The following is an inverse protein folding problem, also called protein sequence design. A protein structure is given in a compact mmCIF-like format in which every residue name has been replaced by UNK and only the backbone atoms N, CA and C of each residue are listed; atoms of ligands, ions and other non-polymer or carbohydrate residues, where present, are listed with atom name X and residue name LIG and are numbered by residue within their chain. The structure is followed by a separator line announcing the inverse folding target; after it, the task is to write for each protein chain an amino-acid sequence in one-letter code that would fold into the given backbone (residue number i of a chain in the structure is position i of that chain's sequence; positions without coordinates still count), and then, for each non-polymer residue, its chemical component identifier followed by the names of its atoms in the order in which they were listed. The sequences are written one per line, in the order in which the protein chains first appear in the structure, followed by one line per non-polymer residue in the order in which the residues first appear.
data_IF_197294263801
#
_entry.id   IF_197294263801
#
_cell.length_a   1.000
_cell.length_b   1.000
_cell.length_c   1.000
_cell.angle_alpha   90.00
_cell.angle_beta   90.00
_cell.angle_gamma   90.00
#
_symmetry.space_group_name_H-M   'P 1'
#
loop_
_entity.id
_entity.type
_entity.pdbx_description
1 polymer ?
#
# COMPACT_ATOMS: atom_id res chain seq x y z
N UNK A 1 -17.84 16.45 -4.52
CA UNK A 1 -18.02 15.11 -3.73
C UNK A 1 -18.61 14.17 -4.45
N UNK A 2 -17.62 13.12 -3.96
CA UNK A 2 -18.35 11.66 -4.64
C UNK A 2 -17.92 10.35 -3.80
N UNK A 3 -19.13 9.67 -3.36
CA UNK A 3 -19.43 8.22 -2.33
C UNK A 3 -19.48 7.64 -3.43
N UNK A 4 -18.92 6.62 -3.38
CA UNK A 4 -18.90 4.96 -3.58
C UNK A 4 -18.65 3.75 -2.32
N UNK A 5 -19.37 3.09 -2.89
CA UNK A 5 -19.84 1.58 -2.38
C UNK A 5 -18.24 0.37 -2.65
N UNK A 6 -17.70 -0.29 -1.68
CA UNK A 6 -16.71 -0.80 -2.09
C UNK A 6 -16.40 -1.97 -1.48
N UNK A 7 -16.44 -3.29 -2.06
CA UNK A 7 -16.10 -4.72 -1.80
C UNK A 7 -14.59 -5.30 -2.04
N UNK A 8 -13.88 -5.11 -0.99
CA UNK A 8 -12.55 -6.04 -1.58
C UNK A 8 -12.33 -7.37 -0.74
N UNK A 9 -11.25 -8.11 -1.13
CA UNK A 9 -11.74 -9.10 -1.04
C UNK A 9 -10.01 -9.24 -0.23
N UNK A 10 -10.10 -10.05 0.76
CA UNK A 10 -9.24 -10.94 1.21
C UNK A 10 -7.89 -11.97 0.54
N UNK A 11 -6.61 -11.64 0.66
CA UNK A 11 -5.65 -12.13 0.01
C UNK A 11 -5.37 -13.64 0.47
N UNK A 12 -5.57 -14.45 -0.07
CA UNK A 12 -5.41 -15.84 0.33
C UNK A 12 -6.24 -15.96 1.84
N UNK A 13 -5.39 -16.75 2.82
CA UNK A 13 -5.63 -16.70 4.27
C UNK A 13 -5.33 -15.66 5.01
N UNK A 14 -5.54 -14.53 4.68
CA UNK A 14 -4.85 -13.19 5.45
C UNK A 14 -6.48 -12.75 6.09
N UNK A 15 -6.29 -12.36 6.62
CA UNK A 15 -7.62 -11.37 7.72
C UNK A 15 -7.75 -10.16 7.56
N UNK A 16 -6.93 -9.30 6.62
CA UNK A 16 -7.19 -7.85 6.63
C UNK A 16 -7.04 -7.73 5.30
N UNK A 17 -7.57 -6.83 5.10
CA UNK A 17 -7.39 -6.07 3.38
C UNK A 17 -6.29 -5.65 3.23
N UNK A 18 -5.57 -5.89 1.94
CA UNK A 18 -4.36 -5.36 1.50
C UNK A 18 -3.92 -4.00 1.22
N UNK A 19 -2.92 -3.12 1.73
CA UNK A 19 -2.85 -1.85 1.30
C UNK A 19 -2.88 -1.38 -0.28
N UNK A 20 -2.19 -2.20 -1.28
CA UNK A 20 -2.16 -2.48 -2.76
C UNK A 20 -3.37 -2.42 -3.43
N UNK A 21 -4.61 -2.82 -2.47
CA UNK A 21 -6.13 -3.46 -2.92
C UNK A 21 -6.53 -2.30 -2.91
N UNK A 22 -6.87 -1.20 -1.37
CA UNK A 22 -6.92 0.57 -1.42
C UNK A 22 -6.75 1.12 -2.38
N UNK A 23 -5.59 1.03 -2.67
CA UNK A 23 -4.86 1.65 -3.68
C UNK A 23 -5.52 1.50 -4.79
N UNK A 24 -5.37 0.47 -5.54
CA UNK A 24 -6.07 0.14 -6.57
C UNK A 24 -7.63 0.55 -7.34
N UNK A 25 -8.44 0.57 -5.98
CA UNK A 25 -9.76 0.59 -5.59
C UNK A 25 -10.01 2.42 -5.66
N UNK A 26 -8.81 3.15 -5.47
CA UNK A 26 -8.91 4.40 -5.29
C UNK A 26 -8.29 4.90 -6.98
N UNK A 27 -7.56 4.17 -7.45
CA UNK A 27 -7.25 4.73 -8.64
C UNK A 27 -8.43 4.64 -9.78
N UNK A 28 -9.20 3.30 -9.41
CA UNK A 28 -10.46 2.72 -10.51
C UNK A 28 -11.46 4.10 -10.30
N UNK A 29 -11.43 4.69 -9.25
CA UNK A 29 -12.55 5.74 -9.35
C UNK A 29 -11.98 6.83 -9.59
N UNK A 30 -10.52 6.88 -9.94
CA UNK A 30 -10.11 8.59 -10.34
C UNK A 30 -10.22 8.46 -11.60
N UNK A 31 -10.51 7.34 -12.43
CA UNK A 31 -10.58 7.06 -14.32
C UNK A 31 -9.37 8.19 -14.72
N UNK A 32 -8.54 8.87 -14.21
CA UNK A 32 -7.45 10.23 -14.33
C UNK A 32 -6.05 9.06 -14.89
N UNK A 33 -5.97 9.21 -16.59
CA UNK A 33 -5.16 8.43 -16.99
C UNK A 33 -3.43 9.02 -16.89
N UNK A 34 -3.08 10.03 -15.83
CA UNK A 34 -2.03 11.03 -15.51
C UNK A 34 -2.23 11.25 -14.21
N UNK A 35 -2.10 9.98 -13.08
CA UNK A 35 -1.74 10.70 -12.07
C UNK A 35 -0.48 10.84 -11.31
N UNK A 36 0.08 12.08 -11.03
CA UNK A 36 1.59 12.72 -10.90
C UNK A 36 1.83 12.72 -9.44
N UNK A 37 1.45 13.19 -8.51
CA UNK A 37 1.82 13.14 -7.17
C UNK A 37 0.79 12.23 -6.20
N UNK A 38 0.81 11.12 -5.61
CA UNK A 38 0.59 10.43 -4.37
C UNK A 38 0.55 10.44 -3.15
N UNK A 39 0.09 10.73 -2.16
CA UNK A 39 0.81 10.58 -0.47
C UNK A 39 -0.78 9.66 -0.09
N UNK A 40 -0.43 8.21 -0.12
CA UNK A 40 -1.65 7.39 0.34
C UNK A 40 -1.16 7.00 1.84
N UNK A 41 -2.03 6.76 2.72
CA UNK A 41 -1.98 6.76 3.91
C UNK A 41 -3.02 5.13 4.48
N UNK A 42 -2.50 4.60 5.00
CA UNK A 42 -3.33 3.66 6.21
C UNK A 42 -3.20 3.89 7.72
N UNK A 43 -4.26 4.18 7.74
CA UNK A 43 -4.26 4.75 9.71
C UNK A 43 -4.56 3.18 10.54
N UNK A 44 -5.49 2.27 9.93
CA UNK A 44 -5.84 1.18 10.93
C UNK A 44 -6.16 0.00 9.76
N UNK A 45 -5.43 -1.41 10.39
CA UNK A 45 -6.04 -2.63 10.04
C UNK A 45 -7.77 -2.62 9.43
N UNK A 46 -7.52 -2.74 8.35
CA UNK A 46 -8.77 -3.13 7.62
C UNK A 46 -9.61 -4.68 7.86
N UNK A 47 -10.09 -5.14 8.32
CA UNK A 47 -10.81 -6.25 8.67
C UNK A 47 -12.51 -6.86 8.30
N UNK A 48 -12.84 -5.81 7.59
CA UNK A 48 -13.93 -5.90 7.13
C UNK A 48 -13.64 -5.96 4.91
N UNK A 49 -14.24 -6.54 4.20
CA UNK A 49 -14.36 -6.47 3.11
C UNK A 49 -14.96 -5.11 2.33
N UNK A 50 -16.39 -4.97 3.07
CA UNK A 50 -17.09 -3.53 2.59
C UNK A 50 -16.82 -2.29 3.61
N UNK A 51 -17.19 -1.73 2.36
CA UNK A 51 -16.94 0.10 3.04
C UNK A 51 -17.32 0.90 2.18
N UNK A 52 -17.11 1.86 2.46
CA UNK A 52 -17.13 3.11 1.71
C UNK A 52 -15.92 4.14 1.24
N UNK A 53 -15.76 4.30 0.36
CA UNK A 53 -14.53 5.65 -0.66
C UNK A 53 -15.25 6.89 -1.40
N UNK A 54 -14.82 7.91 -0.15
CA UNK A 54 -15.18 9.04 -0.28
C UNK A 54 -13.72 9.79 -0.95
N UNK A 55 -14.32 10.90 -2.42
CA UNK A 55 -13.40 11.49 -3.20
C UNK A 55 -14.14 12.82 -3.32
N UNK A 56 -13.12 14.18 -3.11
CA UNK A 56 -13.64 14.94 -3.08
C UNK A 56 -12.22 16.31 -3.45
N UNK A 57 -12.76 17.44 -4.35
CA UNK A 57 -11.41 18.12 -4.93
C UNK A 57 -11.59 19.40 -3.73
N UNK A 58 -12.62 19.08 -3.02
CA UNK A 58 -12.38 20.23 -1.92
C UNK A 58 -11.97 20.03 -0.34
N UNK A 59 -10.72 20.57 0.05
CA UNK A 59 -10.10 20.43 0.89
C UNK A 59 -11.01 20.74 2.54
N UNK A 60 -11.73 21.64 2.02
CA UNK A 60 -12.75 21.74 2.85
C UNK A 60 -13.88 20.74 3.94
N UNK A 61 -14.13 20.56 2.18
CA UNK A 61 -15.15 19.75 2.75
C UNK A 61 -14.31 18.05 3.40
N UNK A 62 -13.10 17.39 2.75
CA UNK A 62 -12.11 16.30 3.67
C UNK A 62 -12.34 16.68 4.65
N UNK A 63 -11.72 18.04 5.34
CA UNK A 63 -11.74 18.02 6.41
C UNK A 63 -12.93 17.62 7.88
N UNK A 64 -14.36 17.62 6.87
CA UNK A 64 -14.84 17.94 7.59
C UNK A 64 -15.63 16.32 8.04
N UNK A 65 -14.92 15.52 7.24
CA UNK A 65 -15.26 14.20 7.62
C UNK A 65 -14.77 13.51 9.11
N UNK A 66 -15.10 12.26 9.57
CA UNK A 66 -14.77 11.79 10.79
C UNK A 66 -13.18 11.16 10.84
N UNK A 67 -12.57 11.89 12.10
CA UNK A 67 -11.55 11.72 11.75
C UNK A 67 -10.99 10.09 11.71
N UNK A 68 -11.76 8.90 11.96
CA UNK A 68 -11.95 7.65 12.07
C UNK A 68 -12.01 6.98 10.72
N UNK A 69 -11.38 7.67 9.34
CA UNK A 69 -10.92 6.47 8.57
C UNK A 69 -10.13 5.87 8.59
N UNK A 70 -10.42 4.56 8.09
CA UNK A 70 -9.20 3.70 7.68
C UNK A 70 -7.84 4.08 7.19
N UNK A 71 -8.18 4.45 6.10
CA UNK A 71 -6.91 4.83 5.06
C UNK A 71 -7.60 6.24 4.61
N UNK A 72 -6.57 7.39 3.92
CA UNK A 72 -6.47 8.30 3.25
C UNK A 72 -5.57 8.46 1.89
N UNK A 73 -6.02 9.06 1.27
CA UNK A 73 -5.52 9.67 0.29
C UNK A 73 -5.08 11.18 0.02
N UNK A 74 -4.00 11.83 -0.45
CA UNK A 74 -3.84 13.03 -1.27
C UNK A 74 -3.49 12.75 -3.04
N UNK A 75 -4.01 12.93 -3.69
CA UNK A 75 -3.72 12.53 -5.44
C UNK A 75 -3.61 14.14 -6.10
N UNK A 76 -2.34 14.42 -6.90
CA UNK A 76 -2.76 15.24 -7.95
C UNK A 76 -3.13 14.39 -9.10
N UNK A 77 -3.72 14.81 -10.03
CA UNK A 77 -3.69 14.35 -11.28
C UNK A 77 -4.64 15.71 -12.34
N UNK A 78 -3.83 16.28 -13.33
CA UNK A 78 -4.08 17.19 -14.35
C UNK A 78 -4.00 18.57 -13.80
N UNK A 79 -3.22 18.45 -12.82
CA UNK A 79 -2.98 20.06 -11.95
C UNK A 79 -3.92 20.00 -11.04
N UNK A 80 -4.96 19.28 -10.56
CA UNK A 80 -5.87 19.33 -9.81
C UNK A 80 -5.80 18.15 -8.61
N UNK A 81 -6.13 18.66 -6.97
CA UNK A 81 -5.78 17.96 -5.91
C UNK A 81 -7.18 17.22 -5.56
N UNK A 82 -7.26 15.91 -5.46
CA UNK A 82 -7.80 15.37 -5.09
C UNK A 82 -7.72 14.68 -3.52
N UNK A 83 -8.54 14.42 -2.59
CA UNK A 83 -9.16 14.01 -1.30
C UNK A 83 -9.49 13.08 -1.01
N UNK A 84 -8.92 12.00 -0.28
CA UNK A 84 -9.51 10.59 -0.64
C UNK A 84 -9.58 10.12 0.59
N UNK A 85 -10.73 9.74 1.23
CA UNK A 85 -10.89 8.73 2.42
C UNK A 85 -11.50 7.24 2.13
N UNK A 86 -11.02 6.58 3.08
CA UNK A 86 -11.64 5.08 3.37
C UNK A 86 -12.36 4.78 4.55
N UNK A 87 -13.45 4.52 4.54
CA UNK A 87 -14.00 3.99 5.59
C UNK A 87 -14.85 2.66 5.63
N UNK A 88 -14.55 1.75 6.71
CA UNK A 88 -14.75 0.00 6.83
C UNK A 88 -15.42 0.16 8.04
N UNK A 89 -16.20 -0.86 8.32
CA UNK A 89 -16.76 -1.24 9.53
C UNK A 89 -16.21 -1.68 10.47
N UNK A 90 -15.86 -1.87 11.61
CA UNK A 90 -15.23 -2.71 12.62
C UNK A 90 -15.51 -4.04 12.60
N UNK A 91 -16.59 -4.36 12.28
CA UNK A 91 -17.46 -5.64 12.02
C UNK A 91 -17.01 -6.69 11.69
N UNK A 92 -16.36 -7.67 12.02
CA UNK A 92 -15.84 -8.74 11.08
C UNK A 92 -17.22 -9.46 9.86
N UNK A 93 -16.33 -9.72 8.55
CA UNK A 93 -17.53 -10.21 8.07
C UNK A 93 -18.29 -11.79 8.06
N UNK A 94 -19.21 -12.04 8.17
CA UNK A 94 -19.63 -13.30 8.57
C UNK A 94 -18.97 -14.22 7.36
N UNK A 95 -18.96 -13.81 6.11
CA UNK A 95 -18.53 -14.51 4.71
C UNK A 95 -17.59 -13.89 3.59
N UNK A 96 -16.03 -13.69 4.30
CA UNK A 96 -15.19 -12.55 3.59
C UNK A 96 -15.35 -13.55 2.32
N UNK A 97 -15.01 -12.36 1.34
CA UNK A 97 -14.98 -12.30 -0.03
C UNK A 97 -13.36 -12.69 0.24
N UNK A 98 -12.68 -13.91 -0.48
CA UNK A 98 -11.52 -14.34 -0.91
C UNK A 98 -11.40 -14.38 -2.07
N UNK A 99 -9.97 -13.78 -2.20
CA UNK A 99 -9.04 -14.24 -3.87
C UNK A 99 -7.79 -14.63 -3.33
N UNK A 100 -7.37 -15.58 -4.54
CA UNK A 100 -6.56 -16.61 -4.64
C UNK A 100 -4.66 -15.58 -4.96
N UNK A 101 -3.74 -15.50 -4.28
CA UNK A 101 -2.80 -14.51 -4.11
C UNK A 101 -1.27 -15.53 -3.49
N UNK A 102 -0.53 -15.58 -5.04
CA UNK A 102 1.02 -16.65 -4.88
C UNK A 102 2.30 -14.91 -4.77
N UNK A 103 2.38 -14.95 -3.25
CA UNK A 103 3.56 -13.68 -3.59
C UNK A 103 4.66 -14.25 -3.53
N UNK A 104 5.12 -15.69 -3.92
CA UNK A 104 6.22 -16.39 -4.36
C UNK A 104 6.15 -16.18 -5.62
N UNK A 105 5.33 -16.19 -6.42
CA UNK A 105 5.55 -15.90 -7.84
C UNK A 105 6.53 -13.98 -8.39
N UNK A 106 6.53 -14.04 -7.30
CA UNK A 106 7.05 -12.46 -7.79
C UNK A 106 8.16 -12.54 -7.17
N UNK A 107 8.32 -12.91 -5.86
CA UNK A 107 9.55 -12.72 -4.69
C UNK A 107 10.74 -13.53 -5.20
N UNK A 108 10.43 -14.80 -5.96
CA UNK A 108 11.59 -15.52 -6.76
C UNK A 108 12.49 -14.75 -8.16
N UNK A 109 11.66 -13.71 -8.11
CA UNK A 109 11.93 -12.94 -9.60
C UNK A 109 13.14 -11.79 -8.67
N UNK A 110 12.82 -11.90 -7.68
CA UNK A 110 13.58 -10.50 -7.36
C UNK A 110 15.44 -10.82 -6.34
N UNK A 111 16.23 -10.33 -6.93
CA UNK A 111 17.70 -10.14 -6.21
C UNK A 111 17.62 -8.79 -5.41
N UNK A 112 17.99 -9.77 -3.94
CA UNK A 112 18.79 -8.66 -2.70
C UNK A 112 19.92 -8.62 -2.39
N UNK A 113 20.58 -7.86 -2.84
CA UNK A 113 21.93 -7.21 -2.19
C UNK A 113 21.97 -6.26 -0.95
N UNK A 114 22.52 -6.90 -0.18
CA UNK A 114 22.68 -5.96 1.44
C UNK A 114 20.96 -5.49 1.78
N UNK A 115 20.92 -3.80 1.99
CA UNK A 115 19.80 -3.51 1.98
C UNK A 115 19.01 -2.45 0.63
N UNK A 116 19.06 -3.24 -0.90
CA UNK A 116 18.69 -3.28 -2.00
C UNK A 116 17.63 -4.18 -2.38
N UNK A 117 16.51 -4.44 -2.84
CA UNK A 117 16.07 -5.70 -3.59
C UNK A 117 15.67 -4.82 -5.03
N UNK A 118 15.85 -5.67 -5.85
CA UNK A 118 15.64 -5.25 -7.42
C UNK A 118 15.03 -6.76 -8.11
N UNK A 119 14.06 -5.93 -9.44
CA UNK A 119 13.22 -6.49 -9.90
C UNK A 119 13.67 -6.28 -11.40
N UNK A 120 14.52 -7.04 -12.35
CA UNK A 120 14.78 -6.82 -13.75
C UNK A 120 14.09 -7.42 -14.46
N UNK A 121 12.71 -8.05 -14.20
CA UNK A 121 11.96 -8.07 -15.43
C UNK A 121 10.46 -8.01 -15.10
N UNK A 122 9.71 -8.15 -15.96
CA UNK A 122 7.88 -7.74 -16.21
C UNK A 122 7.40 -8.01 -14.75
N UNK A 123 6.87 -7.56 -13.69
CA UNK A 123 6.13 -8.20 -12.93
C UNK A 123 4.41 -8.31 -13.47
N UNK A 124 3.99 -9.68 -12.45
CA UNK A 124 3.13 -9.92 -13.22
C UNK A 124 1.50 -9.50 -12.11
N UNK A 125 2.15 -8.73 -11.33
CA UNK A 125 1.28 -7.70 -10.30
C UNK A 125 1.36 -6.04 -11.03
N UNK A 126 0.02 -5.90 -10.56
CA UNK A 126 0.32 -4.26 -10.18
C UNK A 126 1.68 -3.79 -9.63
N UNK A 127 2.03 -2.34 -10.02
CA UNK A 127 3.29 -1.40 -9.55
C UNK A 127 2.94 -1.27 -7.91
N UNK A 128 1.87 -1.10 -7.49
CA UNK A 128 2.09 -0.62 -5.95
C UNK A 128 2.17 -2.29 -5.27
N UNK A 129 1.63 -3.26 -5.75
CA UNK A 129 1.55 -4.83 -5.46
C UNK A 129 2.79 -5.49 -5.82
N UNK A 130 3.35 -4.76 -6.75
CA UNK A 130 4.61 -5.35 -6.85
C UNK A 130 5.90 -4.57 -5.82
N UNK A 131 6.12 -3.07 -5.60
CA UNK A 131 7.18 -2.86 -4.57
C UNK A 131 6.49 -2.84 -3.27
N UNK A 132 5.24 -3.01 -2.90
CA UNK A 132 5.06 -3.96 -1.08
C UNK A 132 5.27 -4.90 -1.60
N UNK A 133 5.45 -6.01 -2.17
CA UNK A 133 5.82 -7.42 -2.11
C UNK A 133 7.20 -7.66 -2.14
N UNK A 134 7.48 -6.64 -2.67
CA UNK A 134 9.25 -6.63 -3.13
C UNK A 134 10.10 -6.47 -1.58
N UNK A 135 9.82 -4.81 -1.06
CA UNK A 135 10.06 -4.66 -0.12
C UNK A 135 9.57 -5.45 0.99
N UNK A 136 9.04 -6.19 1.47
CA UNK A 136 8.26 -6.61 2.58
C UNK A 136 9.04 -7.96 2.60
N UNK A 137 9.87 -8.61 1.00
CA UNK A 137 10.65 -9.75 1.03
C UNK A 137 12.08 -9.32 1.53
N UNK A 138 12.39 -7.81 1.50
CA UNK A 138 13.90 -7.45 1.75
C UNK A 138 13.48 -6.96 3.39
N UNK A 139 12.82 -6.72 3.57
CA UNK A 139 12.58 -6.56 5.21
C UNK A 139 12.33 -7.83 5.95
N UNK A 140 11.57 -8.91 5.36
CA UNK A 140 11.51 -10.66 6.17
C UNK A 140 12.98 -10.86 5.83
N UNK A 141 13.87 -10.43 4.81
CA UNK A 141 15.10 -10.83 4.52
C UNK A 141 16.26 -10.44 5.45
N UNK A 142 15.93 -9.26 5.48
CA UNK A 142 17.31 -8.05 6.79
C UNK A 142 16.73 -8.62 8.02
N UNK A 143 15.43 -8.72 8.43
CA UNK A 143 14.76 -8.83 9.89
C UNK A 143 13.85 -10.15 9.96
N UNK A 144 15.04 -11.29 9.55
CA UNK A 144 13.85 -12.22 9.81
C UNK A 144 13.10 -12.82 11.67
N UNK A 145 11.99 -13.28 11.61
CA UNK A 145 11.46 -13.72 12.80
C UNK A 145 10.91 -12.76 13.48
N UNK A 146 10.65 -11.24 12.87
CA UNK A 146 10.41 -10.02 14.03
C UNK A 146 9.11 -10.02 14.23
N UNK A 147 7.97 -10.69 13.16
CA UNK A 147 6.55 -10.69 13.08
C UNK A 147 5.96 -10.54 11.96
N UNK A 148 4.83 -9.36 11.89
CA UNK A 148 4.01 -9.00 10.78
C UNK A 148 4.53 -7.90 10.08
N UNK A 149 5.37 -7.68 8.66
CA UNK A 149 5.63 -6.53 8.12
C UNK A 149 3.92 -6.03 7.35
N UNK A 150 3.51 -4.71 8.09
CA UNK A 150 2.46 -4.19 6.95
C UNK A 150 2.70 -2.65 6.99
N UNK A 151 2.46 -2.51 5.52
CA UNK A 151 2.63 -1.40 4.90
C UNK A 151 1.04 -0.58 5.27
N UNK A 152 2.30 0.86 5.11
CA UNK A 152 1.54 2.02 6.15
C UNK A 152 1.36 3.16 5.23
N UNK A 153 2.51 3.53 4.14
CA UNK A 153 2.39 4.79 3.49
C UNK A 153 3.01 4.53 2.59
N UNK A 154 2.70 5.24 1.25
CA UNK A 154 3.22 5.29 -0.15
C UNK A 154 3.33 6.99 -0.50
N UNK A 155 4.64 7.22 -1.07
CA UNK A 155 4.68 8.58 -1.42
C UNK A 155 5.15 8.04 -2.79
N UNK A 156 4.53 8.46 -3.76
CA UNK A 156 4.89 9.21 -5.43
C UNK A 156 5.53 10.52 -5.98
N UNK A 157 6.21 10.36 -6.01
CA UNK A 157 6.31 12.32 -7.09
C UNK A 157 6.11 11.81 -8.37
N UNK A 158 5.65 10.62 -8.96
CA UNK A 158 5.19 10.31 -10.64
C UNK A 158 4.77 8.86 -10.37
N UNK A 159 3.43 8.66 -10.54
CA UNK A 159 2.83 7.12 -11.00
C UNK A 159 2.99 7.02 -11.77
N UNK A 160 3.43 5.50 -12.45
CA UNK A 160 4.18 4.79 -13.18
C UNK A 160 2.79 3.67 -13.61
N UNK A 161 2.37 4.09 -15.17
CA UNK A 161 1.25 3.35 -15.35
C UNK A 161 1.90 2.23 -16.46
N UNK A 162 3.54 2.22 -16.88
CA UNK A 162 3.38 1.44 -17.69
C UNK A 162 4.74 0.44 -17.32
N UNK A 163 4.60 -0.33 -17.38
CA UNK A 163 5.52 -2.01 -17.12
C UNK A 163 6.95 -1.50 -17.07
N UNK A 164 7.54 -0.86 -15.69
CA UNK A 164 8.96 -1.06 -15.83
C UNK A 164 10.21 -1.84 -16.58
N UNK A 165 11.37 -1.46 -17.06
CA UNK A 165 11.94 -3.02 -17.04
C UNK A 165 12.89 -3.34 -15.66
N UNK A 166 12.76 -2.25 -15.17
CA UNK A 166 13.96 -2.21 -13.43
C UNK A 166 13.03 -1.44 -12.84
N UNK A 167 13.02 -2.40 -11.49
CA UNK A 167 12.31 -1.69 -10.18
C UNK A 167 13.37 -2.40 -9.03
N UNK A 168 14.06 -0.89 -8.36
CA UNK A 168 14.47 -1.40 -7.18
C UNK A 168 14.33 -0.30 -5.74
N UNK A 169 13.95 -1.21 -4.81
CA UNK A 169 14.29 -0.95 -3.62
C UNK A 169 15.16 -0.28 -2.75
N UNK A 170 15.61 0.26 -2.04
CA UNK A 170 16.72 0.66 -1.01
C UNK A 170 15.91 0.85 0.81
N UNK A 171 16.45 0.36 1.18
CA UNK A 171 16.13 0.25 2.59
C UNK A 171 17.04 1.43 3.16
N UNK A 172 16.08 2.74 3.59
CA UNK A 172 16.79 4.05 3.19
C UNK A 172 16.74 4.55 5.50
N UNK A 173 15.98 4.41 5.97
CA UNK A 173 15.49 4.61 7.58
C UNK A 173 14.96 3.63 8.51
N UNK A 174 15.33 3.67 9.32
CA UNK A 174 14.69 2.58 10.54
C UNK A 174 14.60 3.20 11.74
N UNK A 175 13.06 3.90 12.29
CA UNK A 175 12.73 4.30 13.56
C UNK A 175 12.24 3.18 14.27
N UNK A 176 12.72 2.42 14.69
CA UNK A 176 13.02 1.48 15.92
C UNK A 176 11.60 0.71 15.46
N UNK A 177 11.84 0.50 13.95
CA UNK A 177 10.40 -0.57 13.62
C UNK A 177 9.08 -0.35 13.34
N UNK A 178 9.46 0.93 14.36
CA UNK A 178 7.74 1.75 14.27
C UNK A 178 7.37 2.67 12.84
N UNK A 179 7.98 2.75 12.17
CA UNK A 179 8.36 2.72 10.88
C UNK A 179 9.67 2.79 10.30
N UNK A 180 9.28 2.11 9.52
CA UNK A 180 11.03 1.66 7.71
C UNK A 180 10.26 2.90 6.66
N UNK A 181 11.20 3.31 6.28
CA UNK A 181 11.20 4.00 4.97
C UNK A 181 12.49 3.43 4.00
N UNK A 182 11.71 2.76 2.64
CA UNK A 182 12.81 3.08 2.02
C UNK A 182 12.27 3.76 0.19
N UNK A 183 13.02 3.88 -0.30
CA UNK A 183 13.20 4.62 -1.71
C UNK A 183 12.88 3.39 -2.39
N UNK A 184 12.28 4.38 -3.84
CA UNK A 184 11.74 3.32 -4.98
C UNK A 184 12.49 4.19 -5.89
N UNK A 185 13.16 3.43 -6.53
CA UNK A 185 13.55 3.87 -7.59
C UNK A 185 12.78 2.68 -9.09
N UNK A 186 12.65 3.62 -10.55
CA UNK A 186 12.68 2.66 -11.65
C UNK A 186 13.34 3.06 -12.83
N UNK A 187 13.96 2.60 -13.58
CA UNK A 187 14.73 3.01 -14.50
C UNK A 187 15.98 3.99 -13.99
N UNK A 188 16.70 3.41 -12.46
CA UNK A 188 17.52 4.20 -12.06
C UNK A 188 16.61 5.98 -11.84
N UNK A 189 15.61 6.10 -11.44
CA UNK A 189 15.21 7.37 -11.40
C UNK A 189 14.34 7.21 -9.97
N UNK A 190 14.29 7.96 -9.11
CA UNK A 190 13.89 7.75 -7.67
C UNK A 190 12.45 8.67 -7.90
N UNK A 191 11.33 7.60 -7.71
CA UNK A 191 9.83 7.98 -8.06
C UNK A 191 9.24 7.90 -6.62
N UNK A 192 9.59 7.40 -6.13
CA UNK A 192 9.11 7.98 -4.62
C UNK A 192 9.45 6.95 -3.12
N UNK A 193 8.70 7.04 -2.04
CA UNK A 193 8.81 6.45 -0.72
C UNK A 193 8.42 5.27 -0.54
N UNK A 194 8.46 3.90 0.31
CA UNK A 194 8.07 3.25 0.51
C UNK A 194 7.52 3.05 2.15
N UNK A 195 6.71 2.89 3.05
CA UNK A 195 6.94 3.07 4.49
C UNK A 195 6.23 1.63 4.78
N UNK A 196 6.40 1.15 5.91
CA UNK A 196 6.19 -0.01 6.76
C UNK A 196 6.61 -0.08 7.65
N UNK A 197 5.70 -0.60 9.09
CA UNK A 197 5.55 -0.81 10.16
C UNK A 197 5.60 -2.42 10.50
N UNK A 198 6.47 -2.79 11.39
CA UNK A 198 6.32 -3.90 12.55
C UNK A 198 5.36 -4.18 13.51
N UNK A 199 3.97 -5.45 13.16
CA UNK A 199 3.71 -5.55 13.66
C UNK A 199 3.86 -6.73 14.62
N UNK A 200 4.45 -7.08 15.56
CA UNK A 200 5.25 -8.05 16.70
C UNK A 200 3.72 -9.14 16.31
N UNK A 201 4.53 -10.11 16.46
CA UNK A 201 3.80 -11.17 16.93
C UNK A 201 3.73 -11.69 18.46
N UNK A 202 2.32 -11.06 18.84
CA UNK A 202 2.04 -10.88 19.96
C UNK A 202 2.38 -12.23 20.39
N UNK A 203 3.37 -12.37 21.67
CA UNK A 203 4.02 -13.68 22.38
C UNK A 203 2.90 -12.88 23.34
N UNK A 204 1.93 -13.75 23.69
CA UNK A 204 1.17 -13.69 24.94
C UNK A 204 1.64 -13.32 26.37
N UNK A 205 3.08 -13.06 26.63
CA UNK A 205 4.45 -13.08 27.45
C UNK A 205 4.66 -12.02 27.27
N UNK A 206 4.65 -10.99 28.31
CA UNK A 206 5.00 -9.91 29.71
C UNK A 206 5.21 -8.40 29.15
N UNK A 207 5.14 -7.46 30.03
CA UNK A 207 3.82 -7.92 31.30
C UNK A 207 2.89 -6.81 30.93
#
# INVERSE_FOLDING_TARGET
MKLYNVCLAFKAERTYIQGPDLFSEMCCHLNEKKLEKINFSIHRVIKNNEGKLYITDDFHQFKMLPVSFNASACVTARDKQYWIAFFFSEDIPVKPLRKSYDENTLTRLCHIDKETIRLEEKSPFLFVETIVSMYKKLLQTLYPNRGKWLFTKLVLTSYIIESPEVIFITLSQNFNFKLIKANIFVDHRFVGELYFSLMPENKNDLP
#
